data_IF_671233039566
#
_entry.id   IF_671233039566
#
_cell.length_a   1.000
_cell.length_b   1.000
_cell.length_c   1.000
_cell.angle_alpha   90.00
_cell.angle_beta   90.00
_cell.angle_gamma   90.00
#
_symmetry.space_group_name_H-M   'P 1'
#
loop_
_entity.id
_entity.type
_entity.pdbx_description
1 polymer ?
#
# COMPACT_ATOMS: atom_id res chain seq x y z
N UNK A 1 -28.39 26.91 -9.45
CA UNK A 1 -27.48 25.65 -10.27
C UNK A 1 -26.11 25.11 -9.90
N UNK A 2 -25.94 24.98 -9.07
CA UNK A 2 -24.71 24.18 -8.45
C UNK A 2 -23.93 24.07 -9.42
N UNK A 3 -22.72 24.49 -10.01
CA UNK A 3 -22.02 24.27 -10.94
C UNK A 3 -21.07 23.11 -10.64
N UNK A 4 -20.92 21.63 -11.34
CA UNK A 4 -20.17 20.47 -10.99
C UNK A 4 -18.49 21.54 -11.10
N UNK A 5 -18.51 21.73 -10.17
CA UNK A 5 -16.62 21.56 -10.16
C UNK A 5 -15.45 20.07 -10.11
N UNK A 6 -16.04 20.11 -11.70
CA UNK A 6 -14.94 18.90 -12.28
C UNK A 6 -13.49 19.67 -11.17
N UNK A 7 -12.91 19.49 -10.23
CA UNK A 7 -11.69 20.13 -10.06
C UNK A 7 -10.69 18.27 -10.98
N UNK A 8 -9.95 19.49 -11.66
CA UNK A 8 -8.74 19.18 -12.43
C UNK A 8 -7.90 17.67 -11.72
N UNK A 9 -8.31 15.85 -12.55
CA UNK A 9 -7.69 15.00 -12.60
C UNK A 9 -6.46 15.51 -12.69
N UNK A 10 -5.63 16.08 -11.77
CA UNK A 10 -3.88 15.81 -11.94
C UNK A 10 -4.01 14.33 -11.89
N UNK A 11 -2.92 14.29 -12.80
CA UNK A 11 -2.54 12.50 -13.03
C UNK A 11 -2.27 11.79 -11.98
N UNK A 12 -3.33 11.08 -11.76
CA UNK A 12 -2.52 10.11 -10.58
C UNK A 12 -2.91 9.05 -11.42
N UNK A 13 -1.06 8.34 -11.21
CA UNK A 13 -1.08 6.98 -11.92
C UNK A 13 -2.17 6.14 -12.39
N UNK A 14 -2.76 5.78 -11.75
CA UNK A 14 -3.56 5.60 -11.24
C UNK A 14 -5.11 5.75 -10.75
N UNK A 15 -6.20 5.65 -10.99
CA UNK A 15 -7.17 5.83 -10.43
C UNK A 15 -8.48 4.80 -10.29
N UNK A 16 -9.17 4.38 -9.46
CA UNK A 16 -9.78 3.27 -8.64
C UNK A 16 -10.71 4.02 -8.01
N UNK A 17 -12.36 4.09 -9.15
CA UNK A 17 -13.51 4.73 -8.24
C UNK A 17 -13.86 3.12 -7.26
N UNK A 18 -14.41 3.45 -6.08
CA UNK A 18 -14.84 2.85 -5.26
C UNK A 18 -15.98 3.26 -4.52
N UNK A 19 -17.07 2.33 -4.18
CA UNK A 19 -18.44 2.51 -3.35
C UNK A 19 -17.71 2.20 -2.09
N UNK A 20 -18.32 3.16 -1.58
CA UNK A 20 -18.15 2.18 -0.14
C UNK A 20 -19.37 1.73 0.40
N UNK A 21 -19.34 0.69 1.22
CA UNK A 21 -19.96 -0.31 1.75
C UNK A 21 -20.63 0.33 2.70
N UNK A 22 -21.75 0.23 3.24
CA UNK A 22 -22.49 0.45 4.64
C UNK A 22 -23.19 -0.62 5.10
N UNK A 23 -22.54 -1.29 6.43
CA UNK A 23 -23.25 -2.47 7.07
C UNK A 23 -23.88 -2.04 8.34
N UNK A 24 -25.61 -2.60 8.30
CA UNK A 24 -25.82 -2.10 9.35
C UNK A 24 -25.98 -3.46 10.52
N UNK A 25 -25.71 -3.39 11.65
CA UNK A 25 -26.30 -4.52 12.48
C UNK A 25 -27.21 -4.20 13.55
N UNK A 26 -28.50 -4.50 13.56
CA UNK A 26 -29.30 -4.39 14.64
C UNK A 26 -28.54 -4.28 15.89
N UNK A 27 -28.92 -2.55 16.62
CA UNK A 27 -28.88 -1.97 17.97
C UNK A 27 -27.65 -1.77 17.48
N UNK A 28 -26.22 -1.64 16.57
CA UNK A 28 -25.46 -0.89 16.76
C UNK A 28 -25.13 -0.19 15.35
N UNK A 29 -24.55 1.28 15.54
CA UNK A 29 -24.06 2.43 14.56
C UNK A 29 -23.66 1.55 13.21
N UNK A 30 -23.80 2.02 12.04
CA UNK A 30 -23.72 2.03 10.59
C UNK A 30 -22.64 2.00 10.64
N UNK A 31 -21.05 0.83 10.19
CA UNK A 31 -20.07 0.85 9.94
C UNK A 31 -20.15 1.01 8.22
N UNK A 32 -19.26 2.17 8.09
CA UNK A 32 -18.69 2.18 6.46
C UNK A 32 -17.89 1.10 6.43
N UNK A 33 -17.60 1.02 5.07
CA UNK A 33 -16.04 0.09 4.55
C UNK A 33 -15.44 0.40 3.63
N UNK A 34 -14.56 0.40 3.18
CA UNK A 34 -14.03 1.08 1.64
C UNK A 34 -12.79 -0.16 1.92
N UNK A 35 -12.38 -1.36 0.27
CA UNK A 35 -11.44 -2.22 0.51
C UNK A 35 -10.18 -1.22 -0.71
N UNK A 36 -9.40 -1.58 -0.34
CA UNK A 36 -8.32 -1.05 -0.46
C UNK A 36 -7.75 -2.79 -1.99
N UNK A 37 -8.22 -1.81 -3.13
CA UNK A 37 -7.84 -2.59 -4.71
C UNK A 37 -6.07 -3.21 -4.26
N UNK A 38 -6.16 -4.28 -4.69
CA UNK A 38 -4.90 -5.20 -4.44
C UNK A 38 -3.83 -4.34 -5.29
N UNK A 39 -3.91 -3.90 -6.58
CA UNK A 39 -2.75 -2.99 -6.88
C UNK A 39 -2.45 -2.11 -6.26
N UNK A 40 -3.10 -1.12 -5.82
CA UNK A 40 -2.91 -0.10 -5.01
C UNK A 40 -2.28 -0.39 -3.13
N UNK A 41 -2.66 -1.40 -2.76
CA UNK A 41 -2.64 -1.98 -2.00
C UNK A 41 -0.79 -2.60 -1.79
N UNK A 42 -0.51 -3.12 -3.08
CA UNK A 42 0.80 -3.42 -3.63
C UNK A 42 1.75 -2.08 -4.10
N UNK A 43 1.23 -1.15 -4.60
CA UNK A 43 2.30 0.35 -4.69
C UNK A 43 2.48 0.75 -3.19
N UNK A 44 1.31 0.83 -1.88
CA UNK A 44 1.24 1.27 -1.08
C UNK A 44 2.26 0.17 -0.07
N UNK A 45 2.55 -0.73 -0.48
CA UNK A 45 3.30 -2.27 0.52
C UNK A 45 2.68 -2.56 1.57
N UNK A 46 0.87 -2.20 1.61
CA UNK A 46 -0.23 -2.47 2.33
C UNK A 46 -0.01 -4.37 2.57
N UNK A 47 -0.07 -5.21 3.36
CA UNK A 47 -0.21 -6.06 3.75
C UNK A 47 -1.60 -6.59 4.41
N UNK A 48 -2.09 -8.30 4.58
CA UNK A 48 -2.93 -8.48 5.39
C UNK A 48 -2.68 -8.78 6.55
N UNK A 49 -3.02 -7.84 7.40
CA UNK A 49 -2.97 -8.29 9.09
C UNK A 49 -1.82 -7.37 9.43
N UNK A 50 -1.99 -5.68 9.16
CA UNK A 50 -1.28 -4.64 9.38
C UNK A 50 -2.24 -3.56 10.32
N UNK A 51 -1.81 -3.39 11.29
CA UNK A 51 -2.11 -2.46 12.15
C UNK A 51 -2.62 -0.95 11.57
N UNK A 52 -3.38 0.04 11.05
CA UNK A 52 -3.57 1.28 10.33
C UNK A 52 -4.43 1.70 10.88
N UNK A 53 -4.43 3.19 10.81
CA UNK A 53 -5.47 4.03 11.37
C UNK A 53 -5.47 4.91 9.87
N UNK A 54 -6.89 5.35 9.64
CA UNK A 54 -7.18 6.65 9.30
C UNK A 54 -7.45 8.27 9.59
N UNK A 55 -6.61 9.05 9.39
CA UNK A 55 -6.67 10.32 9.84
C UNK A 55 -7.25 11.19 8.65
N UNK A 56 -8.28 11.84 9.40
CA UNK A 56 -8.80 13.21 8.96
C UNK A 56 -7.95 14.66 8.20
N UNK A 57 -7.57 14.58 7.47
CA UNK A 57 -6.68 16.17 7.12
C UNK A 57 -7.92 17.25 6.66
N UNK A 58 -8.59 16.96 6.11
CA UNK A 58 -9.79 18.02 5.76
C UNK A 58 -10.86 16.57 5.82
N UNK A 59 -12.35 17.68 4.72
CA UNK A 59 -13.47 17.22 4.44
C UNK A 59 -13.35 16.12 3.71
N UNK A 60 -12.52 16.40 2.77
CA UNK A 60 -12.17 15.68 1.35
C UNK A 60 -11.42 14.56 1.13
N UNK A 61 -10.51 14.76 1.98
CA UNK A 61 -9.51 14.05 2.30
C UNK A 61 -8.82 13.43 3.83
N UNK A 62 -8.72 12.28 3.31
CA UNK A 62 -8.42 10.99 4.64
C UNK A 62 -7.09 10.42 4.34
N UNK A 63 -6.13 10.22 5.09
CA UNK A 63 -4.72 9.70 5.16
C UNK A 63 -4.92 8.53 5.73
N UNK A 64 -3.93 7.51 5.28
CA UNK A 64 -4.06 5.97 6.47
C UNK A 64 -2.84 6.12 6.86
N UNK A 65 -2.50 6.14 8.12
CA UNK A 65 -1.30 6.19 8.86
C UNK A 65 -0.80 4.75 9.53
N UNK A 66 -0.25 4.10 9.45
CA UNK A 66 0.85 3.16 9.75
C UNK A 66 1.00 3.36 11.17
N UNK A 67 0.58 1.98 12.23
CA UNK A 67 0.56 2.41 13.96
C UNK A 67 1.63 1.46 14.16
N UNK A 68 2.38 0.77 13.34
CA UNK A 68 3.75 -0.22 13.51
C UNK A 68 4.35 0.22 12.30
N UNK A 69 5.85 0.42 12.73
CA UNK A 69 6.71 0.88 11.08
C UNK A 69 6.84 -0.82 10.86
N UNK A 70 6.71 -0.20 8.86
CA UNK A 70 7.52 -1.43 8.45
C UNK A 70 8.18 -1.81 9.09
N UNK A 71 8.52 -2.98 9.01
CA UNK A 71 10.08 -4.13 9.10
C UNK A 71 10.87 -3.69 7.94
N UNK A 72 11.90 -2.71 8.67
CA UNK A 72 13.03 -2.70 7.17
C UNK A 72 13.21 -4.09 6.59
N UNK A 73 12.80 -3.76 5.00
CA UNK A 73 13.17 -4.44 4.13
C UNK A 73 14.93 -5.35 4.53
N UNK A 74 15.50 -6.28 5.13
CA UNK A 74 16.37 -6.35 5.26
C UNK A 74 16.94 -6.78 3.68
N UNK A 75 17.64 -5.80 3.35
CA UNK A 75 18.49 -5.83 2.20
C UNK A 75 19.49 -7.31 2.07
N UNK A 76 18.83 -7.87 1.20
CA UNK A 76 19.52 -9.52 0.43
C UNK A 76 20.97 -8.43 0.52
N UNK A 77 21.71 -8.39 1.23
CA UNK A 77 23.34 -8.42 0.60
C UNK A 77 23.73 -9.53 0.57
N UNK A 78 23.26 -9.87 -0.96
CA UNK A 78 23.72 -11.15 -1.88
C UNK A 78 25.39 -11.32 -1.27
N UNK A 79 26.12 -11.62 -0.47
CA UNK A 79 27.27 -12.14 -0.24
C UNK A 79 27.66 -13.48 -1.22
N UNK A 80 28.00 -12.70 -2.08
CA UNK A 80 28.45 -13.53 -3.39
C UNK A 80 29.56 -14.33 -3.04
N UNK A 81 29.67 -15.69 -2.48
CA UNK A 81 30.40 -16.32 -2.09
C UNK A 81 31.94 -16.19 -3.40
N UNK A 82 32.93 -15.42 -2.94
CA UNK A 82 34.14 -15.30 -3.61
C UNK A 82 34.48 -16.96 -3.46
N UNK A 83 34.84 -17.59 -4.29
CA UNK A 83 35.95 -19.01 -4.61
C UNK A 83 35.45 -20.01 -5.74
N UNK A 84 35.54 -19.80 -6.76
CA UNK A 84 35.58 -21.36 -7.65
C UNK A 84 36.02 -21.10 -9.16
N UNK A 85 37.40 -20.10 -8.87
CA UNK A 85 38.23 -19.74 -10.70
C UNK A 85 39.23 -19.88 -10.10
N UNK A 86 39.99 -21.14 -9.39
CA UNK A 86 41.79 -21.33 -9.38
C UNK A 86 41.48 -22.82 -9.15
N UNK A 87 41.17 -23.57 -10.44
CA UNK A 87 41.78 -24.90 -10.67
C UNK A 87 41.48 -25.26 -12.01
N UNK A 88 42.43 -24.87 -13.01
CA UNK A 88 42.79 -25.42 -14.02
C UNK A 88 43.94 -25.00 -14.67
N UNK A 89 45.47 -25.44 -14.11
CA UNK A 89 46.29 -24.95 -14.74
C UNK A 89 47.58 -26.08 -13.72
N UNK A 90 48.03 -26.85 -14.22
CA UNK A 90 49.39 -27.66 -14.09
C UNK A 90 48.77 -28.93 -13.77
N UNK A 91 49.72 -30.05 -14.97
CA UNK A 91 50.96 -30.14 -15.29
C UNK A 91 51.07 -31.17 -16.31
N UNK A 92 52.34 -31.46 -17.00
CA UNK A 92 53.09 -31.87 -17.78
C UNK A 92 52.85 -33.32 -18.03
#
# INVERSE_FOLDING_TARGET
MPKKTQTNTQDAPASYPLRIQAIRTKGQNVRFFVYIPMPLAAALGIEGGEDVSWELLDRDELHLVRLEARPAEATRTAKRPATARDAVGKGK
#
